data_IF_677275069969
#
_entry.id   IF_677275069969
#
_cell.length_a   1.000
_cell.length_b   1.000
_cell.length_c   1.000
_cell.angle_alpha   90.00
_cell.angle_beta   90.00
_cell.angle_gamma   90.00
#
_symmetry.space_group_name_H-M   'P 1'
#
loop_
_entity.id
_entity.type
_entity.pdbx_description
1 polymer ?
#
# COMPACT_ATOMS: atom_id res chain seq x y z
N UNK A 1 -8.91 -15.09 16.64
CA UNK A 1 -7.73 -14.55 16.67
C UNK A 1 -7.54 -13.15 18.02
N UNK A 2 -6.49 -13.15 18.51
CA UNK A 2 -6.38 -12.28 19.76
C UNK A 2 -6.38 -10.63 19.10
N UNK A 3 -6.79 -10.09 19.98
CA UNK A 3 -7.28 -8.52 19.68
C UNK A 3 -6.11 -8.15 19.21
N UNK A 4 -5.07 -7.94 19.26
CA UNK A 4 -3.84 -7.41 18.94
C UNK A 4 -3.75 -7.69 17.28
N UNK A 5 -3.82 -9.28 16.81
CA UNK A 5 -3.96 -9.75 15.58
C UNK A 5 -4.68 -8.81 14.60
N UNK A 6 -6.28 -8.63 15.20
CA UNK A 6 -7.05 -7.84 14.20
C UNK A 6 -6.68 -6.24 13.97
N UNK A 7 -6.11 -5.70 15.07
CA UNK A 7 -5.74 -4.30 14.95
C UNK A 7 -4.79 -4.16 13.67
N UNK A 8 -3.79 -4.86 13.36
CA UNK A 8 -2.57 -5.22 12.58
C UNK A 8 -3.39 -5.28 10.99
N UNK A 9 -4.55 -6.07 11.11
CA UNK A 9 -4.97 -6.46 9.96
C UNK A 9 -5.80 -5.08 9.59
N UNK A 10 -6.72 -4.44 10.66
CA UNK A 10 -7.67 -3.59 10.31
C UNK A 10 -7.08 -2.10 9.92
N UNK A 11 -5.87 -1.98 10.32
CA UNK A 11 -5.00 -0.75 10.32
C UNK A 11 -4.48 -0.94 8.58
N UNK A 12 -3.96 -1.84 8.13
CA UNK A 12 -3.65 -2.31 7.23
C UNK A 12 -4.83 -1.82 6.20
N UNK A 13 -6.30 -2.56 6.30
CA UNK A 13 -7.50 -1.97 5.64
C UNK A 13 -7.93 -0.94 5.64
N UNK A 14 -7.68 -0.01 6.65
CA UNK A 14 -7.56 1.47 5.87
C UNK A 14 -6.83 1.96 5.88
N UNK A 15 -5.68 1.98 5.98
CA UNK A 15 -4.15 2.38 5.44
C UNK A 15 -4.87 2.68 3.69
N UNK A 16 -4.69 0.97 3.58
CA UNK A 16 -4.86 0.74 1.83
C UNK A 16 -6.24 1.03 1.21
N UNK A 17 -7.21 0.98 2.17
CA UNK A 17 -8.69 1.54 1.75
C UNK A 17 -8.31 3.01 1.32
N UNK A 18 -8.00 4.27 2.09
CA UNK A 18 -7.92 5.34 1.77
C UNK A 18 -6.78 5.71 0.44
N UNK A 19 -5.75 4.96 0.48
CA UNK A 19 -4.71 5.31 -0.52
C UNK A 19 -5.40 4.44 -2.07
N UNK A 20 -6.67 3.64 -1.52
CA UNK A 20 -6.94 3.43 -2.84
C UNK A 20 -8.25 3.78 -3.21
N UNK A 21 -8.67 4.51 -2.76
CA UNK A 21 -10.10 5.14 -2.88
C UNK A 21 -9.73 6.86 -2.97
N UNK A 22 -8.04 7.47 -2.92
CA UNK A 22 -7.59 8.32 -3.39
C UNK A 22 -7.10 8.25 -5.16
N UNK A 23 -6.31 6.68 -5.36
CA UNK A 23 -6.32 6.45 -6.41
C UNK A 23 -7.81 6.57 -7.59
N UNK A 24 -8.18 5.55 -6.85
CA UNK A 24 -10.21 5.89 -8.29
C UNK A 24 -10.34 7.06 -7.98
N UNK A 25 -10.68 7.73 -7.20
CA UNK A 25 -10.90 9.37 -7.20
C UNK A 25 -10.31 10.30 -8.62
N UNK A 26 -8.78 9.60 -8.84
CA UNK A 26 -8.21 10.10 -10.09
C UNK A 26 -8.62 9.48 -10.69
N UNK A 27 -8.85 8.32 -10.85
CA UNK A 27 -9.23 7.57 -12.51
C UNK A 27 -10.44 8.26 -12.92
N UNK A 28 -11.70 8.47 -11.42
CA UNK A 28 -13.01 9.22 -11.85
C UNK A 28 -12.88 10.60 -12.42
N UNK A 29 -11.56 11.23 -12.01
CA UNK A 29 -11.47 12.48 -12.76
C UNK A 29 -10.82 13.80 -11.79
N UNK A 30 -10.99 13.33 -10.43
CA UNK A 30 -10.78 14.10 -9.23
C UNK A 30 -9.57 14.61 -9.61
N UNK A 31 -9.16 16.12 -9.38
CA UNK A 31 -7.69 16.92 -9.59
C UNK A 31 -6.95 17.01 -7.83
N UNK A 32 -7.86 16.28 -6.76
CA UNK A 32 -7.00 16.34 -5.67
C UNK A 32 -5.65 15.70 -5.05
N UNK A 33 -4.79 16.47 -4.69
CA UNK A 33 -3.52 15.72 -4.75
C UNK A 33 -2.77 15.53 -5.79
N UNK A 34 -3.21 15.76 -6.95
CA UNK A 34 -2.68 14.74 -8.56
C UNK A 34 -1.22 15.99 -8.80
N UNK A 35 -1.09 17.44 -8.18
CA UNK A 35 0.16 18.46 -8.10
C UNK A 35 1.40 17.51 -7.53
N UNK A 36 0.59 16.51 -6.80
CA UNK A 36 1.61 16.60 -5.31
C UNK A 36 2.39 15.26 -5.82
N UNK A 37 1.60 14.29 -6.81
CA UNK A 37 1.86 12.98 -6.98
C UNK A 37 2.83 13.03 -8.22
N UNK A 38 2.42 13.43 -9.45
CA UNK A 38 2.83 14.02 -10.38
C UNK A 38 3.36 15.62 -10.70
N UNK A 39 4.37 15.34 -11.78
CA UNK A 39 5.05 16.88 -12.82
C UNK A 39 5.00 16.38 -13.85
N UNK A 40 5.55 17.47 -14.89
CA UNK A 40 5.67 17.37 -16.15
C UNK A 40 4.86 16.97 -16.56
N UNK A 41 5.49 15.62 -17.69
CA UNK A 41 4.62 15.13 -18.29
C UNK A 41 3.73 14.54 -17.78
N UNK A 42 3.71 13.84 -16.65
CA UNK A 42 2.88 12.99 -15.94
C UNK A 42 1.64 13.78 -15.52
N UNK A 43 2.06 15.33 -14.81
CA UNK A 43 0.96 16.22 -14.32
C UNK A 43 -0.13 16.57 -15.80
N UNK A 44 0.73 16.74 -17.15
CA UNK A 44 -0.15 16.93 -18.54
C UNK A 44 -1.28 15.35 -18.87
N UNK A 45 -0.58 14.43 -18.63
CA UNK A 45 -1.07 13.03 -19.03
C UNK A 45 -2.69 12.98 -18.13
N UNK A 46 -2.52 13.44 -16.39
CA UNK A 46 -3.46 13.99 -15.71
C UNK A 46 -4.49 14.54 -15.96
N UNK A 47 -4.31 15.40 -16.88
CA UNK A 47 -4.90 16.67 -17.12
C UNK A 47 -5.82 16.38 -18.83
N UNK A 48 -5.01 15.47 -19.58
CA UNK A 48 -5.65 15.22 -21.27
C UNK A 48 -6.19 13.96 -20.63
N UNK A 49 -5.77 12.93 -19.45
CA UNK A 49 -6.49 12.01 -19.41
C UNK A 49 -6.68 10.77 -20.57
N UNK A 50 -5.75 10.26 -21.18
CA UNK A 50 -5.76 9.38 -22.25
C UNK A 50 -5.97 8.20 -21.43
N UNK A 51 -7.20 7.27 -22.39
CA UNK A 51 -7.61 5.91 -21.83
C UNK A 51 -6.53 5.06 -20.90
N UNK A 52 -5.67 5.19 -21.57
CA UNK A 52 -4.27 4.17 -20.97
C UNK A 52 -3.95 4.58 -19.50
N UNK A 53 -3.84 5.77 -19.70
CA UNK A 53 -3.62 6.52 -18.47
C UNK A 53 -4.51 6.25 -17.36
N UNK A 54 -5.74 6.85 -17.60
CA UNK A 54 -6.69 5.94 -16.57
C UNK A 54 -7.14 4.83 -16.51
N UNK A 55 -7.08 3.85 -17.21
CA UNK A 55 -7.01 2.35 -16.73
C UNK A 55 -5.69 1.75 -16.10
N UNK A 56 -4.46 2.71 -16.18
CA UNK A 56 -3.27 2.00 -15.10
C UNK A 56 -3.68 2.62 -13.75
N UNK A 57 -4.16 4.10 -13.53
CA UNK A 57 -4.39 4.81 -12.59
C UNK A 57 -5.38 3.62 -11.70
N UNK A 58 -6.62 3.72 -12.53
CA UNK A 58 -7.82 2.81 -11.96
C UNK A 58 -7.44 1.23 -11.55
N UNK A 59 -6.49 0.98 -12.18
CA UNK A 59 -5.89 -0.62 -12.03
C UNK A 59 -4.89 -0.38 -10.71
N UNK A 60 -3.96 0.86 -10.24
CA UNK A 60 -3.64 0.99 -9.18
C UNK A 60 -4.73 1.07 -8.44
N UNK A 61 -5.61 1.74 -8.09
CA UNK A 61 -6.65 1.81 -7.25
C UNK A 61 -7.40 0.52 -6.39
N UNK A 62 -7.37 -0.50 -7.55
CA UNK A 62 -7.64 -1.90 -7.28
C UNK A 62 -6.97 -2.59 -6.58
N UNK A 63 -5.91 -2.66 -7.25
CA UNK A 63 -4.29 -3.37 -6.47
C UNK A 63 -4.42 -3.19 -5.31
N UNK A 64 -4.33 -1.55 -4.67
CA UNK A 64 -4.90 -1.19 -3.18
C UNK A 64 -5.82 -1.68 -2.41
N UNK A 65 -7.13 -1.54 -3.39
CA UNK A 65 -8.28 -2.46 -2.38
C UNK A 65 -7.76 -3.86 -2.19
N UNK A 66 -7.37 -4.38 -3.17
CA UNK A 66 -6.80 -5.78 -2.83
C UNK A 66 -6.67 -6.12 -1.59
N UNK A 67 -5.54 -5.20 -0.90
CA UNK A 67 -5.11 -5.36 -0.08
C UNK A 67 -6.10 -5.19 1.60
N UNK A 68 -7.34 -4.44 1.24
CA UNK A 68 -8.58 -4.48 2.02
C UNK A 68 -9.40 -5.81 2.26
N UNK A 69 -9.15 -6.55 0.69
CA UNK A 69 -9.64 -8.10 0.67
C UNK A 69 -8.99 -8.89 1.23
N UNK A 70 -7.49 -8.58 0.92
CA UNK A 70 -6.55 -9.37 2.19
C UNK A 70 -6.86 -9.51 3.49
N UNK A 71 -6.86 -8.36 4.51
CA UNK A 71 -6.87 -8.10 5.42
C UNK A 71 -8.20 -8.91 5.66
N UNK A 72 -8.84 -8.52 5.02
CA UNK A 72 -10.36 -9.76 5.31
C UNK A 72 -10.53 -10.95 5.43
N UNK A 73 -9.36 -11.53 4.49
CA UNK A 73 -8.89 -12.93 4.07
C UNK A 73 -7.65 -13.24 5.19
N UNK A 74 -7.34 -12.31 6.08
CA UNK A 74 -6.87 -12.81 7.29
C UNK A 74 -7.46 -12.57 8.57
N UNK A 75 -8.83 -11.80 8.87
CA UNK A 75 -9.50 -11.34 10.03
C UNK A 75 -10.87 -12.76 10.12
N UNK A 76 -11.39 -13.01 8.50
CA UNK A 76 -11.87 -14.81 8.99
C UNK A 76 -11.22 -15.81 7.81
N UNK A 77 -10.40 -16.41 8.41
CA UNK A 77 -9.89 -17.38 7.63
C UNK A 77 -10.40 -18.95 7.22
N UNK A 78 -11.30 -18.73 8.40
CA UNK A 78 -12.75 -19.73 8.21
C UNK A 78 -13.78 -19.57 6.81
N UNK A 79 -13.87 -18.56 6.75
CA UNK A 79 -14.68 -17.69 5.82
C UNK A 79 -14.32 -17.87 4.40
N UNK A 80 -13.10 -17.83 4.25
CA UNK A 80 -12.63 -17.33 2.95
C UNK A 80 -11.56 -18.63 3.05
N UNK A 81 -12.13 -19.66 1.72
CA UNK A 81 -10.88 -20.53 1.77
C UNK A 81 -9.86 -20.75 0.92
N UNK A 82 -8.85 -19.90 1.29
CA UNK A 82 -7.79 -19.78 0.74
C UNK A 82 -6.68 -20.69 1.74
N UNK A 83 -5.64 -21.29 0.95
CA UNK A 83 -4.57 -22.25 1.85
C UNK A 83 -3.54 -21.46 2.54
N UNK A 84 -3.43 -22.05 3.98
CA UNK A 84 -2.68 -21.26 4.54
C UNK A 84 -1.20 -20.58 3.64
N UNK A 85 -0.51 -21.56 3.24
CA UNK A 85 0.80 -21.04 2.71
C UNK A 85 0.51 -19.65 1.50
N UNK A 86 -0.66 -19.91 1.11
CA UNK A 86 -0.79 -18.82 -0.02
C UNK A 86 -1.14 -17.32 0.65
N UNK A 87 -1.68 -17.59 1.64
CA UNK A 87 -1.79 -16.21 2.87
C UNK A 87 -0.73 -15.80 3.15
N UNK A 88 0.29 -16.68 3.63
CA UNK A 88 1.36 -16.24 3.82
C UNK A 88 2.54 -16.06 2.86
N UNK A 89 2.78 -16.38 1.95
CA UNK A 89 3.18 -16.15 0.34
C UNK A 89 2.82 -14.99 -0.19
N UNK A 90 1.80 -14.83 -0.26
CA UNK A 90 0.88 -13.12 -0.62
C UNK A 90 1.56 -12.33 0.39
N UNK A 91 1.33 -12.19 1.62
CA UNK A 91 1.45 -11.57 2.95
C UNK A 91 3.22 -11.35 2.75
N UNK A 92 3.90 -11.70 2.61
CA UNK A 92 5.18 -12.08 2.47
C UNK A 92 5.93 -11.44 1.70
N UNK A 93 5.91 -11.72 0.36
CA UNK A 93 5.91 -11.23 -0.65
C UNK A 93 6.13 -9.84 -1.10
N UNK A 94 4.12 -9.23 -0.95
CA UNK A 94 3.60 -8.45 -0.90
C UNK A 94 4.46 -7.25 0.57
N UNK A 95 4.55 -7.78 1.42
CA UNK A 95 4.95 -6.77 2.29
C UNK A 95 6.47 -6.29 2.03
N UNK A 96 7.09 -7.26 1.90
CA UNK A 96 8.90 -6.65 1.59
C UNK A 96 8.65 -6.06 -0.19
N UNK A 97 7.81 -6.22 -0.36
CA UNK A 97 8.12 -6.01 -2.34
C UNK A 97 7.73 -4.32 -1.91
N UNK A 98 6.68 -3.69 -1.01
CA UNK A 98 6.16 -2.59 -1.14
C UNK A 98 7.20 -2.20 -0.05
N UNK A 99 7.70 -2.44 0.76
CA UNK A 99 8.76 -1.36 1.65
C UNK A 99 9.90 -1.34 0.68
N UNK A 100 9.86 -2.28 0.20
CA UNK A 100 11.72 -1.73 -0.30
C UNK A 100 11.12 -0.88 -1.22
N UNK A 101 9.92 -0.73 -2.59
CA UNK A 101 9.63 0.09 -3.11
C UNK A 101 9.73 1.80 -2.73
N UNK A 102 9.18 1.57 -1.46
CA UNK A 102 8.99 3.00 -0.91
C UNK A 102 9.86 3.19 -0.31
N UNK A 103 10.80 2.37 0.69
CA UNK A 103 12.24 2.96 0.86
C UNK A 103 13.56 3.29 -0.71
N UNK A 104 13.27 2.40 -1.56
CA UNK A 104 14.03 2.85 -2.41
C UNK A 104 13.56 4.23 -3.29
N UNK A 105 12.53 4.30 -3.33
CA UNK A 105 11.57 5.48 -3.82
C UNK A 105 11.98 6.67 -3.23
N UNK A 106 12.46 6.67 -2.06
CA UNK A 106 12.62 7.62 -0.65
C UNK A 106 14.27 7.97 -0.85
N UNK A 107 15.26 7.06 -1.70
CA UNK A 107 16.76 7.35 -0.98
C UNK A 107 16.84 8.57 -2.17
N UNK A 108 16.30 9.01 -3.46
CA UNK A 108 17.01 10.10 -3.95
C UNK A 108 16.71 11.07 -2.87
N UNK A 109 15.48 11.56 -2.53
CA UNK A 109 14.97 12.67 -1.20
C UNK A 109 15.82 12.54 -0.60
N UNK A 110 16.11 11.72 0.37
CA UNK A 110 17.12 11.67 1.43
C UNK A 110 18.20 11.85 1.12
N UNK A 111 19.21 11.49 -0.51
CA UNK A 111 20.65 11.58 -0.40
C UNK A 111 20.39 13.11 -0.90
N UNK A 112 19.40 13.92 -1.65
CA UNK A 112 19.58 15.54 -1.67
C UNK A 112 19.87 15.96 -0.83
N UNK A 113 18.60 15.90 0.47
CA UNK A 113 18.89 16.49 1.60
C UNK A 113 19.98 16.65 2.52
N UNK A 114 20.60 15.23 2.61
CA UNK A 114 22.19 15.08 3.53
C UNK A 114 23.37 15.74 2.38
N UNK A 115 23.02 16.28 1.24
CA UNK A 115 24.27 16.98 -0.10
C UNK A 115 24.07 18.70 0.37
N UNK A 116 22.74 18.77 1.59
CA UNK A 116 23.04 20.33 1.37
C UNK A 116 21.33 20.84 0.58
N UNK A 117 21.03 19.98 -0.14
CA UNK A 117 20.11 20.32 -1.59
C UNK A 117 18.91 20.79 -1.25
N UNK A 118 18.28 21.36 -1.51
CA UNK A 118 16.91 21.83 -1.34
C UNK A 118 15.64 20.97 -1.85
N UNK A 119 14.82 20.73 -1.51
CA UNK A 119 14.09 19.35 -2.19
C UNK A 119 12.55 20.79 -2.76
N UNK A 120 12.18 20.40 -3.98
CA UNK A 120 11.39 20.71 -4.20
C UNK A 120 9.60 20.65 -4.23
N UNK A 121 8.48 21.54 -3.99
CA UNK A 121 7.25 21.18 -3.39
C UNK A 121 7.44 19.59 -3.55
N UNK A 122 6.90 19.45 -4.98
CA UNK A 122 7.05 18.03 -5.32
C UNK A 122 7.68 16.78 -4.72
N UNK A 123 9.18 17.10 -4.39
CA UNK A 123 10.17 16.24 -3.67
C UNK A 123 9.51 15.85 -2.44
N UNK A 124 9.35 17.33 -1.84
CA UNK A 124 8.33 16.77 -0.25
C UNK A 124 7.36 16.17 -0.48
N UNK A 125 6.82 16.08 -0.90
CA UNK A 125 5.41 15.55 -0.86
C UNK A 125 5.81 14.15 -1.56
N UNK A 126 6.88 13.73 -2.22
CA UNK A 126 7.18 12.12 -2.58
C UNK A 126 7.53 12.07 -1.02
N UNK A 127 8.92 12.84 -0.79
CA UNK A 127 9.42 12.20 0.07
C UNK A 127 8.99 12.09 1.68
N UNK A 128 7.62 12.75 2.16
CA UNK A 128 6.91 12.67 3.07
C UNK A 128 5.48 11.98 3.40
N UNK A 129 4.82 11.72 2.33
CA UNK A 129 3.89 11.19 1.76
C UNK A 129 3.20 9.80 0.80
N UNK A 130 4.07 10.31 -0.90
CA UNK A 130 4.10 9.10 -1.76
C UNK A 130 4.62 8.03 -1.29
N UNK A 131 6.51 7.90 -1.09
CA UNK A 131 6.66 7.11 -0.93
C UNK A 131 6.72 6.40 0.71
N UNK A 132 6.77 6.87 1.78
CA UNK A 132 6.11 6.50 2.61
C UNK A 132 5.22 5.77 2.85
N UNK A 133 3.76 5.81 1.79
CA UNK A 133 2.68 5.49 2.16
C UNK A 133 2.66 3.44 1.77
N UNK A 134 3.83 3.89 1.09
CA UNK A 134 4.18 2.35 0.65
C UNK A 134 4.98 1.35 1.29
N UNK A 135 6.00 1.94 1.95
CA UNK A 135 6.41 1.33 3.11
C UNK A 135 6.16 1.21 4.41
N UNK A 136 4.89 2.15 4.94
CA UNK A 136 4.43 1.78 6.05
C UNK A 136 3.75 0.66 5.74
N UNK A 137 2.47 1.24 4.93
CA UNK A 137 1.58 -0.06 3.92
C UNK A 137 2.18 -1.29 3.50
N UNK A 138 3.41 -1.39 3.69
CA UNK A 138 4.46 -2.94 3.45
C UNK A 138 4.25 -3.64 4.86
N UNK A 139 4.88 -2.50 5.61
CA UNK A 139 5.04 -3.01 7.29
C UNK A 139 3.69 -3.78 8.11
N UNK A 140 2.84 -2.82 7.61
CA UNK A 140 1.31 -3.06 8.14
C UNK A 140 1.09 -4.48 7.67
N UNK A 141 1.21 -4.89 6.61
CA UNK A 141 1.15 -6.00 5.52
C UNK A 141 1.97 -7.26 6.21
N UNK A 142 3.28 -6.75 6.84
CA UNK A 142 3.95 -8.03 7.53
C UNK A 142 3.65 -7.77 8.83
N UNK A 143 3.08 -7.19 9.35
CA UNK A 143 3.03 -7.09 10.39
C UNK A 143 1.53 -7.62 11.01
N UNK A 144 0.45 -7.63 10.05
CA UNK A 144 -0.77 -8.71 9.85
C UNK A 144 -0.38 -9.88 9.68
N UNK A 145 0.72 -10.34 8.23
CA UNK A 145 0.63 -11.20 8.32
C UNK A 145 1.35 -12.35 9.55
N UNK A 146 2.68 -11.48 9.95
CA UNK A 146 3.07 -11.95 11.20
C UNK A 146 2.18 -12.28 12.01
N UNK A 147 1.44 -11.78 12.62
CA UNK A 147 -0.08 -12.00 13.20
C UNK A 147 -0.49 -12.99 13.34
N UNK A 148 -1.33 -13.33 11.80
CA UNK A 148 -1.75 -14.24 11.28
C UNK A 148 -1.03 -15.40 11.75
N UNK A 149 0.39 -15.62 10.99
CA UNK A 149 1.07 -16.98 10.86
C UNK A 149 0.95 -17.24 12.39
N UNK A 150 1.73 -16.42 13.85
CA UNK A 150 1.72 -16.88 14.78
C UNK A 150 -0.23 -17.30 15.60
N UNK A 151 -1.09 -16.90 15.04
CA UNK A 151 -1.98 -17.08 16.08
C UNK A 151 -2.45 -18.79 14.92
N UNK A 152 -2.47 -19.25 13.62
CA UNK A 152 -2.42 -20.37 12.92
C UNK A 152 -1.41 -21.09 13.62
N UNK A 153 -0.82 -20.75 13.94
CA UNK A 153 0.72 -22.08 14.35
C UNK A 153 -0.12 -22.56 15.70
N UNK A 154 -0.40 -21.76 16.71
CA UNK A 154 -1.11 -22.15 17.96
C UNK A 154 -1.93 -23.13 17.97
N UNK A 155 -2.76 -22.74 16.98
CA UNK A 155 -4.28 -23.37 16.77
C UNK A 155 -3.71 -25.05 16.08
N UNK A 156 -3.39 -24.75 15.23
CA UNK A 156 -2.40 -26.26 14.82
C UNK A 156 -1.58 -27.34 15.60
N UNK A 157 -1.62 -26.70 16.51
CA UNK A 157 -0.60 -27.42 17.85
C UNK A 157 -1.82 -28.22 18.94
N UNK A 158 -2.92 -27.43 18.98
CA UNK A 158 -4.08 -27.99 19.88
C UNK A 158 -4.91 -28.58 18.92
N UNK A 159 -5.06 -28.76 17.97
CA UNK A 159 -5.81 -29.71 17.03
C UNK A 159 -5.12 -31.13 17.06
#
# INVERSE_FOLDING_TARGET
MPGWSRTFAIAMMLWWGFFGSVSLSWALGSPWLVDTVLQGDGLRLAQERPTWFVVVVFISGLVKLGFVVFGGVLLYPDTIRMPRWLRLAFGWVSGVLLMAYGLVGSAPGIVKLLAGESLSRYGWWRLCLWMPHFWVGGILVLAATIAYQRWSKANLVTA
#
